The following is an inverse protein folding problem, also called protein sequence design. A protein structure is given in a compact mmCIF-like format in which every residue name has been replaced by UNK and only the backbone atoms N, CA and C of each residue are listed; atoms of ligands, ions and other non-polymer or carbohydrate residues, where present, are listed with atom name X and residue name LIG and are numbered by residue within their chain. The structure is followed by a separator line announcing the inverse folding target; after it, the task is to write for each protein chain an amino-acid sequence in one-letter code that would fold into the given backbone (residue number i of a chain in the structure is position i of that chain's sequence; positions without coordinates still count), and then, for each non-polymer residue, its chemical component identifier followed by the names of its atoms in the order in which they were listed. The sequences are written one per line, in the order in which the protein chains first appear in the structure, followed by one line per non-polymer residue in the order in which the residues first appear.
data_IF_467345369557
#
_entry.id   IF_467345369557
#
_cell.length_a   1.000
_cell.length_b   1.000
_cell.length_c   1.000
_cell.angle_alpha   90.00
_cell.angle_beta   90.00
_cell.angle_gamma   90.00
#
_symmetry.space_group_name_H-M   'P 1'
#
loop_
_entity.id
_entity.type
_entity.pdbx_description
1 polymer ?
#
# COMPACT_ATOMS: atom_id res chain seq x y z
N UNK A 1 28.89 -3.70 -3.46
CA UNK A 1 27.75 -3.76 -2.76
C UNK A 1 26.82 -3.09 -2.18
N UNK A 2 25.63 -3.12 -2.86
CA UNK A 2 24.98 -2.20 -1.90
C UNK A 2 23.89 -3.37 -1.06
N UNK A 3 23.97 -2.76 0.24
CA UNK A 3 23.32 -3.18 1.29
C UNK A 3 21.91 -3.39 0.99
N UNK A 4 21.77 -4.74 1.48
CA UNK A 4 20.28 -5.63 1.26
C UNK A 4 19.75 -4.91 1.97
N UNK A 5 18.24 -3.73 0.78
CA UNK A 5 17.43 -2.84 1.57
C UNK A 5 16.04 -3.37 2.17
N UNK A 6 16.02 -4.79 1.88
CA UNK A 6 14.99 -5.69 1.72
C UNK A 6 14.59 -6.39 3.43
N UNK A 7 13.48 -5.87 3.92
CA UNK A 7 13.37 -6.65 5.32
C UNK A 7 13.44 -8.02 5.20
N UNK A 8 14.20 -8.89 6.02
CA UNK A 8 14.57 -10.34 5.70
C UNK A 8 13.25 -10.86 6.80
N UNK A 9 12.34 -11.66 6.51
CA UNK A 9 11.48 -12.79 7.29
C UNK A 9 10.20 -12.80 6.62
N UNK A 10 9.39 -13.77 5.88
CA UNK A 10 8.26 -13.99 5.70
C UNK A 10 7.15 -13.14 6.47
N UNK A 11 6.84 -13.07 7.86
CA UNK A 11 6.34 -12.78 8.75
C UNK A 11 6.03 -11.18 8.58
N UNK A 12 6.82 -10.61 8.04
CA UNK A 12 6.88 -9.10 7.39
C UNK A 12 6.25 -9.05 6.21
N UNK A 13 5.78 -9.94 5.75
CA UNK A 13 4.92 -9.97 4.37
C UNK A 13 3.45 -9.77 4.26
N UNK A 14 3.11 -9.26 3.34
CA UNK A 14 1.16 -9.58 3.25
C UNK A 14 1.22 -10.69 2.29
N UNK A 15 0.22 -11.10 2.86
CA UNK A 15 -0.14 -12.71 2.20
C UNK A 15 -0.71 -12.37 0.60
N UNK A 16 -0.17 -13.67 -0.07
CA UNK A 16 -0.43 -13.44 -1.32
C UNK A 16 -0.26 -12.36 -2.65
N UNK A 17 0.51 -11.78 -1.77
CA UNK A 17 0.60 -10.14 -2.36
C UNK A 17 -0.62 -9.21 -2.42
N UNK A 18 -1.67 -9.50 -1.74
CA UNK A 18 -2.25 -8.65 -1.44
C UNK A 18 -2.95 -7.56 -0.58
N UNK A 19 -3.08 -6.13 -0.61
CA UNK A 19 -2.71 -5.36 0.50
C UNK A 19 -4.14 -4.65 0.68
N UNK A 20 -4.96 -4.74 2.06
CA UNK A 20 -6.22 -4.51 1.98
C UNK A 20 -5.57 -2.78 1.95
N UNK A 21 -6.62 -2.08 1.83
CA UNK A 21 -6.35 -0.46 1.62
C UNK A 21 -7.74 -0.16 2.43
N UNK A 22 -7.65 1.53 2.90
CA UNK A 22 -8.88 2.44 3.05
C UNK A 22 -8.28 3.93 3.04
N UNK A 23 -8.98 4.61 2.24
CA UNK A 23 -8.31 5.93 2.12
C UNK A 23 -8.94 7.00 3.02
N UNK A 24 -8.08 7.67 3.82
CA UNK A 24 -8.69 8.98 4.58
C UNK A 24 -9.75 9.92 3.75
N UNK A 25 -10.72 10.68 4.44
CA UNK A 25 -11.45 11.59 3.83
C UNK A 25 -10.31 12.64 3.31
N UNK A 26 -9.71 13.14 4.22
CA UNK A 26 -8.43 14.19 4.31
C UNK A 26 -7.77 14.08 2.64
N UNK A 27 -7.80 12.75 2.35
CA UNK A 27 -7.35 12.89 1.10
C UNK A 27 -7.85 12.37 -0.53
N UNK A 28 -9.49 13.46 0.20
CA UNK A 28 -10.06 13.14 -1.53
C UNK A 28 -9.28 13.87 -2.18
N UNK A 29 -9.35 14.97 -2.71
CA UNK A 29 -8.81 15.98 -3.54
C UNK A 29 -6.91 15.35 -4.26
N UNK A 30 -6.51 14.16 -3.63
CA UNK A 30 -5.47 12.93 -3.92
C UNK A 30 -6.03 12.07 -4.40
N UNK A 31 -7.35 11.66 -4.61
CA UNK A 31 -7.66 10.66 -5.11
C UNK A 31 -7.26 9.84 -6.50
N UNK A 32 -7.43 10.91 -7.40
CA UNK A 32 -6.52 10.17 -8.56
C UNK A 32 -4.79 10.02 -8.67
N UNK A 33 -4.20 10.47 -7.91
CA UNK A 33 -2.81 10.36 -7.83
C UNK A 33 -2.52 8.76 -6.66
N UNK A 34 -3.16 8.49 -6.09
CA UNK A 34 -3.07 7.58 -5.11
C UNK A 34 -3.36 6.49 -6.13
N UNK A 35 -4.24 6.35 -6.50
CA UNK A 35 -4.80 5.57 -7.69
C UNK A 35 -4.24 5.09 -8.69
N UNK A 36 -3.42 6.33 -9.42
CA UNK A 36 -2.26 6.22 -10.39
C UNK A 36 -0.85 5.56 -10.11
N UNK A 37 -0.55 6.06 -8.73
CA UNK A 37 0.56 5.11 -7.79
C UNK A 37 0.08 3.92 -7.84
N UNK A 38 -1.72 3.16 -7.30
CA UNK A 38 -1.53 1.82 -7.27
C UNK A 38 -1.53 0.85 -8.94
N UNK A 39 -2.03 1.95 -9.32
CA UNK A 39 -2.03 1.24 -10.69
C UNK A 39 -0.64 1.07 -11.43
N UNK A 40 0.47 1.80 -11.10
CA UNK A 40 1.84 1.18 -11.25
C UNK A 40 2.15 0.14 -10.28
N UNK A 41 1.83 -0.30 -9.46
CA UNK A 41 2.39 -1.40 -8.44
C UNK A 41 1.25 -2.72 -9.32
N UNK A 42 -0.39 -2.51 -9.87
CA UNK A 42 -0.26 -3.68 -10.60
C UNK A 42 0.14 -4.13 -11.66
N UNK A 43 0.66 -2.91 -12.40
CA UNK A 43 1.51 -3.10 -13.73
C UNK A 43 2.94 -3.82 -13.77
N UNK A 44 3.41 -3.61 -12.73
CA UNK A 44 5.13 -3.87 -12.97
C UNK A 44 5.15 -4.87 -11.42
N UNK A 45 4.12 -5.23 -10.87
CA UNK A 45 4.44 -5.98 -9.56
C UNK A 45 3.27 -7.17 -9.38
N UNK A 46 2.92 -8.04 -9.01
CA UNK A 46 2.22 -8.58 -8.21
C UNK A 46 1.24 -8.46 -7.22
N UNK A 47 1.89 -7.32 -6.41
CA UNK A 47 0.98 -6.86 -5.65
C UNK A 47 -0.29 -5.98 -5.79
N UNK A 48 -0.84 -6.49 -5.26
CA UNK A 48 -2.70 -6.13 -5.34
C UNK A 48 -3.15 -5.02 -4.12
N UNK A 49 -3.29 -4.11 -4.27
CA UNK A 49 -3.72 -3.03 -3.87
C UNK A 49 -5.45 -3.22 -3.70
N UNK A 50 -5.81 -3.42 -2.60
CA UNK A 50 -7.60 -3.38 -2.89
C UNK A 50 -8.32 -2.80 -1.33
N UNK A 51 -9.57 -3.12 -2.16
CA UNK A 51 -10.60 -2.07 -1.17
C UNK A 51 -10.67 -2.99 0.24
N UNK A 52 -10.06 -2.72 0.99
CA UNK A 52 -10.51 -3.25 2.56
C UNK A 52 -11.77 -3.30 2.92
N UNK A 53 -12.04 -5.11 3.25
CA UNK A 53 -13.24 -5.35 3.49
C UNK A 53 -13.78 -5.68 5.08
N UNK A 54 -12.82 -6.71 5.71
CA UNK A 54 -13.06 -6.93 7.28
C UNK A 54 -11.56 -7.79 7.54
N UNK A 55 -10.43 -7.75 7.03
CA UNK A 55 -9.09 -7.94 7.24
C UNK A 55 -8.94 -6.86 8.12
N UNK A 56 -7.94 -8.08 8.86
CA UNK A 56 -7.68 -7.31 10.85
C UNK A 56 -6.39 -6.08 10.33
N UNK A 57 -5.46 -6.48 9.41
CA UNK A 57 -4.18 -5.91 8.97
C UNK A 57 -4.80 -5.35 7.78
N UNK A 58 -4.04 -3.98 7.88
CA UNK A 58 -4.93 -3.60 6.06
C UNK A 58 -4.09 -1.99 6.27
N UNK A 59 -3.89 -1.23 5.54
CA UNK A 59 -3.03 -0.06 4.95
C UNK A 59 -3.94 1.19 5.03
N UNK A 60 -4.29 2.12 5.96
CA UNK A 60 -4.56 3.38 5.90
C UNK A 60 -3.96 4.25 5.43
N UNK A 61 -4.47 4.88 4.19
CA UNK A 61 -3.44 6.25 3.77
C UNK A 61 -4.23 7.44 4.74
N UNK A 62 -3.50 8.24 5.30
CA UNK A 62 -3.95 9.60 5.50
C UNK A 62 -2.76 10.77 5.02
N UNK A 63 -3.80 11.72 4.68
CA UNK A 63 -3.06 13.44 5.57
C UNK A 63 -1.76 13.69 6.13
N UNK A 64 -1.11 13.00 6.76
CA UNK A 64 -0.51 13.42 7.99
C UNK A 64 0.80 14.87 7.97
N UNK A 65 1.54 15.17 8.57
CA UNK A 65 2.56 15.97 8.81
C UNK A 65 4.15 15.49 8.12
N UNK A 66 3.72 14.98 6.89
CA UNK A 66 4.79 14.67 5.66
C UNK A 66 4.53 12.87 4.84
N UNK A 67 5.53 12.32 4.63
CA UNK A 67 5.29 11.37 3.80
C UNK A 67 5.78 10.34 5.26
N UNK A 68 4.67 8.94 4.97
CA UNK A 68 5.35 7.83 6.09
C UNK A 68 4.61 7.26 6.19
#
# INVERSE_FOLDING_TARGET
DAERNAIVGTRYRWPTARLPSVNATSLRNAQNVITQGYNEYHKHTSVRIVPRSYEQNYLKIFSGQGCY
#
